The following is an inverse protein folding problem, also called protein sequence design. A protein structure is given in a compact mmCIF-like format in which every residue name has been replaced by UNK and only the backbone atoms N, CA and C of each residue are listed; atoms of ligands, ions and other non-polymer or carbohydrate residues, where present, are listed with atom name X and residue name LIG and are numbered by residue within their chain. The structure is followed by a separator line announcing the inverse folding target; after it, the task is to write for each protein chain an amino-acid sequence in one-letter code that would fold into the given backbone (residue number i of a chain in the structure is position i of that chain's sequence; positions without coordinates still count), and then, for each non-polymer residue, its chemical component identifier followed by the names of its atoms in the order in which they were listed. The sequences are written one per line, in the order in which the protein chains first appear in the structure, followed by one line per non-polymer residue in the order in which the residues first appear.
data_IF_925928537543
#
_entry.id   IF_925928537543
#
_cell.length_a   1.000
_cell.length_b   1.000
_cell.length_c   1.000
_cell.angle_alpha   90.00
_cell.angle_beta   90.00
_cell.angle_gamma   90.00
#
_symmetry.space_group_name_H-M   'P 1'
#
loop_
_entity.id
_entity.type
_entity.pdbx_description
1 polymer ?
#
# COMPACT_ATOMS: atom_id res chain seq x y z
N UNK A 1 3.55 -7.27 8.00
CA UNK A 1 3.51 -6.84 6.91
C UNK A 1 4.77 -5.14 7.09
N UNK A 2 6.05 -5.55 6.25
CA UNK A 2 6.67 -4.22 6.66
C UNK A 2 6.67 -2.96 5.89
N UNK A 3 5.98 -1.69 6.60
CA UNK A 3 5.29 -0.89 6.12
C UNK A 3 6.30 -0.51 4.98
N UNK A 4 7.70 -0.09 5.56
CA UNK A 4 9.21 0.24 4.69
C UNK A 4 9.12 -0.27 3.13
N UNK A 5 8.99 -2.06 3.22
CA UNK A 5 8.63 -2.77 2.29
C UNK A 5 8.04 -2.15 1.21
N UNK A 6 6.61 -1.83 1.95
CA UNK A 6 5.26 -1.47 1.04
C UNK A 6 5.21 -0.37 -0.04
N UNK A 7 5.97 0.84 0.84
CA UNK A 7 6.50 2.16 0.46
C UNK A 7 7.68 2.04 -0.80
N UNK A 8 8.66 1.44 -0.57
CA UNK A 8 9.89 0.93 -1.31
C UNK A 8 8.85 0.33 -2.56
N UNK A 9 8.11 -0.43 -2.72
CA UNK A 9 7.56 -0.99 -3.78
C UNK A 9 6.37 0.10 -4.32
N UNK A 10 5.95 0.79 -3.58
CA UNK A 10 5.09 1.75 -4.52
C UNK A 10 6.03 2.89 -5.29
N UNK A 11 7.08 3.01 -4.53
CA UNK A 11 8.34 4.53 -5.37
C UNK A 11 9.25 3.41 -6.15
N UNK A 12 9.27 2.29 -6.44
CA UNK A 12 9.80 1.21 -7.64
C UNK A 12 9.26 1.56 -8.69
N UNK A 13 7.40 1.27 -8.70
CA UNK A 13 6.64 1.50 -9.20
C UNK A 13 6.45 2.68 -9.94
N UNK A 14 6.73 3.48 -9.30
CA UNK A 14 6.54 5.15 -9.61
C UNK A 14 5.10 5.46 -9.11
N UNK A 15 4.63 5.19 -8.68
CA UNK A 15 2.88 5.59 -7.84
C UNK A 15 2.78 6.39 -6.94
N UNK A 16 2.67 7.66 -7.20
CA UNK A 16 1.95 8.65 -6.00
C UNK A 16 1.26 7.99 -5.35
N UNK A 17 0.85 8.21 -3.85
CA UNK A 17 -0.08 7.79 -2.78
C UNK A 17 -1.26 7.84 -3.40
N UNK A 18 -1.92 8.85 -4.43
CA UNK A 18 -3.20 9.02 -5.18
C UNK A 18 -3.29 8.29 -6.20
N UNK A 19 -1.99 7.85 -6.40
CA UNK A 19 -2.64 6.68 -8.11
C UNK A 19 -3.16 5.30 -7.31
N UNK A 20 -2.20 5.22 -6.07
CA UNK A 20 -2.07 3.73 -5.65
C UNK A 20 -3.71 3.91 -4.80
N UNK A 21 -4.27 5.05 -4.43
CA UNK A 21 -5.51 4.97 -4.29
C UNK A 21 -6.59 4.99 -4.76
N UNK A 22 -6.39 5.26 -6.18
CA UNK A 22 -7.29 5.45 -6.77
C UNK A 22 -8.54 4.14 -7.27
N UNK A 23 -9.52 4.42 -6.41
CA UNK A 23 -10.48 3.23 -6.56
C UNK A 23 -10.33 2.16 -5.67
N UNK A 24 -9.71 2.79 -4.59
CA UNK A 24 -9.76 1.35 -3.62
C UNK A 24 -9.77 2.35 -2.03
N UNK A 25 -9.00 3.67 -1.88
CA UNK A 25 -9.41 4.06 -0.44
C UNK A 25 -9.02 5.87 -1.34
N UNK A 26 -8.33 6.31 0.18
CA UNK A 26 -8.40 8.15 -0.31
C UNK A 26 -6.61 7.98 0.12
N UNK A 27 -5.81 9.17 -0.57
CA UNK A 27 -4.50 9.24 -0.25
C UNK A 27 -4.26 9.97 0.70
N UNK A 28 -4.87 9.99 1.63
CA UNK A 28 -4.58 10.67 3.31
C UNK A 28 -4.50 8.93 4.03
N UNK A 29 -6.03 8.32 3.69
CA UNK A 29 -5.71 6.36 3.92
C UNK A 29 -4.14 6.13 3.71
N UNK A 30 -3.69 6.25 2.50
CA UNK A 30 -2.07 5.96 2.12
C UNK A 30 -1.22 6.88 2.62
N UNK A 31 -1.00 8.19 3.09
CA UNK A 31 -0.17 9.10 3.90
C UNK A 31 0.11 8.32 5.26
N UNK A 32 -1.50 8.09 6.20
CA UNK A 32 -1.53 7.79 7.67
C UNK A 32 -1.03 6.66 7.19
N UNK A 33 -1.47 5.40 6.45
CA UNK A 33 -0.80 4.26 6.74
C UNK A 33 0.68 4.14 6.43
N UNK A 34 1.60 4.58 5.54
CA UNK A 34 2.73 5.00 5.72
C UNK A 34 3.57 5.88 6.32
N UNK A 35 2.89 6.80 7.45
CA UNK A 35 3.30 7.30 8.23
C UNK A 35 2.87 7.19 9.47
N UNK A 36 2.83 5.16 9.51
CA UNK A 36 2.55 4.96 10.78
C UNK A 36 1.54 5.02 11.52
N UNK A 37 0.46 5.56 10.95
CA UNK A 37 -0.95 5.84 11.29
C UNK A 37 -1.98 5.30 10.75
N UNK A 38 -2.17 4.05 12.23
CA UNK A 38 -3.72 3.01 12.16
C UNK A 38 -3.43 2.03 10.86
N UNK A 39 -3.61 0.84 11.22
CA UNK A 39 -4.12 -0.22 10.67
C UNK A 39 -5.70 -0.08 9.63
N UNK A 40 -5.44 -0.44 8.57
CA UNK A 40 -6.20 -0.22 7.08
C UNK A 40 -7.11 -1.36 7.31
N UNK A 41 -7.58 -1.58 6.73
CA UNK A 41 -8.79 -3.02 6.65
C UNK A 41 -7.73 -3.72 5.93
N UNK A 42 -7.83 -5.29 6.46
CA UNK A 42 -7.36 -6.11 5.51
C UNK A 42 -7.73 -6.39 3.82
N UNK A 43 -8.85 -6.07 3.47
CA UNK A 43 -9.79 -5.71 2.04
C UNK A 43 -9.13 -4.55 1.57
N UNK A 44 -8.55 -3.57 2.17
CA UNK A 44 -7.93 -2.43 1.50
C UNK A 44 -6.59 -3.03 1.23
N UNK A 45 -6.11 -3.62 1.97
CA UNK A 45 -4.49 -3.95 2.52
C UNK A 45 -4.12 -4.70 0.65
N UNK A 46 -5.53 -5.74 1.09
CA UNK A 46 -5.44 -6.68 0.14
C UNK A 46 -5.41 -5.91 -1.79
N UNK A 47 -6.10 -5.34 -1.44
CA UNK A 47 -6.48 -4.38 -3.28
C UNK A 47 -4.95 -3.89 -3.20
N UNK A 48 -4.26 -3.11 -2.19
CA UNK A 48 -3.54 -2.42 -2.48
C UNK A 48 -2.36 -3.00 -2.70
N UNK A 49 -2.26 -4.22 -2.11
CA UNK A 49 -0.97 -5.30 -2.73
C UNK A 49 -1.33 -5.82 -3.64
N UNK A 50 -2.40 -6.30 -4.15
CA UNK A 50 -2.60 -6.89 -5.78
C UNK A 50 -2.21 -5.76 -6.56
N UNK A 51 -2.88 -4.12 -6.43
CA UNK A 51 -2.15 -3.35 -7.53
C UNK A 51 -0.39 -2.94 -7.60
N UNK A 52 0.24 -3.33 -6.23
CA UNK A 52 1.81 -3.25 -6.29
C UNK A 52 2.17 -4.36 -6.96
N UNK A 53 1.52 -6.02 -7.18
CA UNK A 53 1.95 -6.97 -7.98
C UNK A 53 2.08 -7.96 -6.72
N UNK A 54 2.40 -8.99 -7.58
CA UNK A 54 2.92 -10.27 -6.84
C UNK A 54 3.83 -10.14 -5.53
N UNK A 55 5.12 -9.46 -6.05
CA UNK A 55 5.96 -9.01 -5.34
C UNK A 55 6.03 -8.81 -3.65
N UNK A 56 4.89 -8.10 -3.39
CA UNK A 56 4.46 -7.83 -2.04
C UNK A 56 3.84 -8.73 -1.24
N UNK A 57 2.66 -9.88 -2.20
CA UNK A 57 2.39 -10.88 -1.46
C UNK A 57 3.87 -11.99 -0.68
N UNK A 58 4.44 -12.00 -0.99
CA UNK A 58 5.37 -12.54 -0.60
C UNK A 58 6.16 -12.29 0.68
N UNK A 59 5.71 -10.84 1.16
CA UNK A 59 6.25 -10.68 2.51
C UNK A 59 5.28 -10.51 3.54
N UNK A 60 4.43 -11.65 3.33
CA UNK A 60 3.39 -11.35 4.01
C UNK A 60 3.71 -13.15 5.26
N UNK A 61 4.39 -13.52 4.90
CA UNK A 61 4.96 -15.03 5.51
C UNK A 61 6.01 -14.43 6.33
#
# INVERSE_FOLDING_TARGET
MNIEKFIARRKELGFSQSELAKGICTQATISKFENGGKMISTKILTKLCQRLGPKIGTFIK
#
